data_IF_927547291950
#
_entry.id   IF_927547291950
#
_cell.length_a   1.000
_cell.length_b   1.000
_cell.length_c   1.000
_cell.angle_alpha   90.00
_cell.angle_beta   90.00
_cell.angle_gamma   90.00
#
_symmetry.space_group_name_H-M   'P 1'
#
loop_
_entity.id
_entity.type
_entity.pdbx_description
1 polymer ?
#
# COMPACT_ATOMS: atom_id res chain seq x y z
N UNK A 1 -9.72 0.69 -23.50
CA UNK A 1 -11.05 1.05 -23.11
C UNK A 1 -10.86 1.74 -21.73
N UNK A 2 -10.81 3.00 -21.29
CA UNK A 2 -10.57 3.58 -19.93
C UNK A 2 -11.87 3.88 -19.16
N UNK A 3 -11.94 3.58 -17.86
CA UNK A 3 -12.91 3.25 -16.90
C UNK A 3 -13.66 4.52 -16.93
N UNK A 4 -13.18 5.75 -17.11
CA UNK A 4 -13.67 7.33 -17.07
C UNK A 4 -14.49 7.10 -18.37
N UNK A 5 -14.36 5.92 -19.88
CA UNK A 5 -15.15 6.80 -20.64
C UNK A 5 -16.68 5.71 -20.31
N UNK A 6 -16.31 4.64 -19.86
CA UNK A 6 -17.37 3.71 -19.74
C UNK A 6 -18.38 4.51 -18.78
N UNK A 7 -17.51 5.10 -17.55
CA UNK A 7 -18.50 5.62 -16.67
C UNK A 7 -19.66 7.18 -17.75
N UNK A 8 -18.30 7.70 -18.33
CA UNK A 8 -19.16 9.01 -19.41
C UNK A 8 -20.38 8.23 -19.93
N UNK A 9 -20.32 6.75 -20.47
CA UNK A 9 -21.28 6.48 -21.36
C UNK A 9 -22.24 6.21 -20.51
N UNK A 10 -22.02 5.17 -19.12
CA UNK A 10 -23.19 4.69 -18.73
C UNK A 10 -24.26 5.99 -17.91
N UNK A 11 -23.60 7.42 -17.29
CA UNK A 11 -23.78 8.37 -17.03
C UNK A 11 -25.12 8.94 -18.04
N UNK A 12 -24.32 9.20 -19.16
CA UNK A 12 -25.37 9.87 -20.37
C UNK A 12 -26.58 8.74 -20.25
N UNK A 13 -26.22 7.58 -20.60
CA UNK A 13 -27.12 6.42 -20.82
C UNK A 13 -28.16 6.90 -19.48
N UNK A 14 -27.98 6.46 -18.89
CA UNK A 14 -28.77 6.59 -17.14
C UNK A 14 -29.69 8.56 -17.47
N UNK A 15 -28.79 9.21 -17.57
CA UNK A 15 -29.67 10.89 -18.30
C UNK A 15 -30.57 10.43 -18.68
N UNK A 16 -31.09 9.31 -19.50
CA UNK A 16 -32.40 9.52 -21.13
C UNK A 16 -32.20 10.24 -22.18
N UNK A 17 -31.27 11.27 -22.32
CA UNK A 17 -30.66 12.76 -22.63
C UNK A 17 -30.01 12.24 -23.82
N UNK A 18 -30.28 12.72 -25.24
CA UNK A 18 -29.53 12.88 -26.38
C UNK A 18 -28.11 13.76 -26.01
N UNK A 19 -27.11 13.03 -27.14
CA UNK A 19 -25.45 13.91 -27.05
C UNK A 19 -26.07 15.66 -27.24
N UNK A 20 -27.03 15.56 -28.32
CA UNK A 20 -27.32 17.27 -29.05
C UNK A 20 -28.28 17.19 -27.69
N UNK A 21 -28.87 17.09 -26.57
CA UNK A 21 -29.72 18.03 -25.69
C UNK A 21 -28.73 17.91 -24.94
N UNK A 22 -27.76 17.24 -24.26
CA UNK A 22 -26.86 17.64 -23.02
C UNK A 22 -26.33 18.53 -23.37
N UNK A 23 -25.98 19.14 -24.65
CA UNK A 23 -25.00 20.11 -25.81
C UNK A 23 -25.53 21.19 -25.36
N UNK A 24 -26.84 21.11 -25.63
CA UNK A 24 -27.54 22.62 -25.31
C UNK A 24 -27.94 22.57 -24.17
N UNK A 25 -28.32 21.87 -23.06
CA UNK A 25 -28.40 22.02 -21.62
C UNK A 25 -27.44 22.19 -21.14
N UNK A 26 -25.98 21.87 -21.16
CA UNK A 26 -24.97 22.30 -20.67
C UNK A 26 -24.35 23.80 -21.12
N UNK A 27 -24.64 24.14 -22.37
CA UNK A 27 -24.13 25.32 -23.39
C UNK A 27 -22.55 24.63 -23.80
N UNK A 28 -22.45 23.26 -23.40
CA UNK A 28 -21.18 22.64 -24.45
C UNK A 28 -21.47 22.75 -25.55
N UNK A 29 -19.75 22.31 -26.37
CA UNK A 29 -19.60 22.04 -27.55
C UNK A 29 -19.92 20.41 -28.01
N UNK A 30 -20.95 20.14 -29.20
CA UNK A 30 -21.35 18.76 -29.25
C UNK A 30 -19.90 17.86 -29.77
N UNK A 31 -19.57 18.39 -30.74
CA UNK A 31 -18.24 17.78 -31.43
C UNK A 31 -17.27 17.51 -30.27
N UNK A 32 -17.53 18.18 -29.33
CA UNK A 32 -16.03 18.09 -27.95
C UNK A 32 -16.82 17.04 -27.01
N UNK A 33 -18.12 17.33 -27.01
CA UNK A 33 -18.68 15.88 -26.26
C UNK A 33 -18.75 14.66 -26.95
N UNK A 34 -18.85 14.45 -28.10
CA UNK A 34 -18.80 13.29 -29.09
C UNK A 34 -17.22 12.51 -28.56
N UNK A 35 -16.37 13.75 -28.88
CA UNK A 35 -15.05 13.19 -28.85
C UNK A 35 -14.41 12.79 -27.44
N UNK A 36 -14.79 13.56 -26.61
CA UNK A 36 -15.12 12.67 -25.29
C UNK A 36 -15.67 11.40 -25.01
N UNK A 37 -16.70 11.34 -25.63
CA UNK A 37 -17.20 9.77 -25.15
C UNK A 37 -16.76 8.84 -26.10
N UNK A 38 -16.31 8.99 -27.53
CA UNK A 38 -14.87 8.34 -28.12
C UNK A 38 -13.52 7.91 -27.35
N UNK A 39 -13.74 8.50 -26.67
CA UNK A 39 -12.12 8.66 -25.94
C UNK A 39 -11.08 8.99 -26.80
N UNK A 40 -11.28 10.09 -27.65
CA UNK A 40 -10.75 10.33 -28.44
C UNK A 40 -9.65 11.76 -27.80
N UNK A 41 -10.23 12.57 -26.73
CA UNK A 41 -9.99 13.38 -25.88
C UNK A 41 -10.60 13.63 -24.52
N UNK A 42 -9.76 14.22 -23.73
CA UNK A 42 -10.52 13.96 -22.64
C UNK A 42 -10.97 15.71 -22.50
N UNK A 43 -11.89 15.77 -21.45
CA UNK A 43 -12.36 17.46 -21.35
C UNK A 43 -11.62 17.90 -20.60
N UNK A 44 -11.52 19.67 -20.88
CA UNK A 44 -11.15 20.61 -19.77
C UNK A 44 -11.90 20.79 -18.79
N UNK A 45 -11.52 21.63 -17.58
CA UNK A 45 -11.72 21.11 -16.24
C UNK A 45 -12.46 22.34 -16.41
N UNK A 46 -12.90 23.92 -17.64
CA UNK A 46 -14.24 23.85 -17.54
C UNK A 46 -15.40 23.22 -18.56
N UNK A 47 -15.27 22.38 -19.58
CA UNK A 47 -16.24 21.18 -19.86
C UNK A 47 -16.52 20.31 -19.14
N UNK A 48 -15.94 20.12 -18.29
CA UNK A 48 -16.07 18.81 -17.47
C UNK A 48 -17.13 19.77 -16.54
N UNK A 49 -17.29 20.79 -15.81
CA UNK A 49 -17.54 21.63 -14.98
C UNK A 49 -19.36 21.84 -15.48
N UNK A 50 -19.66 22.09 -17.00
CA UNK A 50 -20.31 21.96 -17.27
C UNK A 50 -21.19 20.80 -17.95
N UNK A 51 -20.47 20.14 -18.56
CA UNK A 51 -21.01 18.09 -18.29
C UNK A 51 -21.48 18.07 -17.15
N UNK A 52 -20.76 18.19 -15.77
CA UNK A 52 -21.67 17.54 -14.89
C UNK A 52 -22.84 18.24 -14.56
N UNK A 53 -22.58 19.90 -14.43
CA UNK A 53 -24.09 20.50 -14.30
C UNK A 53 -25.03 19.71 -14.97
N UNK A 54 -24.91 19.86 -16.51
CA UNK A 54 -25.85 19.48 -17.22
C UNK A 54 -26.44 17.64 -17.33
N UNK A 55 -25.47 16.60 -16.73
CA UNK A 55 -25.90 15.54 -16.04
C UNK A 55 -26.65 15.74 -14.92
N UNK A 56 -26.42 16.41 -14.08
CA UNK A 56 -26.89 17.02 -12.88
C UNK A 56 -25.89 16.17 -11.89
N UNK A 57 -25.47 15.30 -12.27
CA UNK A 57 -24.16 14.15 -10.89
C UNK A 57 -24.37 15.53 -9.56
N UNK A 58 -24.83 14.15 -8.27
CA UNK A 58 -24.30 14.43 -7.60
C UNK A 58 -23.13 14.54 -6.91
N UNK A 59 -22.97 15.21 -5.85
CA UNK A 59 -21.12 15.38 -5.07
C UNK A 59 -20.15 14.00 -5.39
N UNK A 60 -21.00 13.16 -5.13
CA UNK A 60 -20.59 11.72 -4.24
C UNK A 60 -19.92 11.38 -6.66
N UNK A 61 -20.74 11.50 -7.62
CA UNK A 61 -20.51 11.01 -8.76
C UNK A 61 -19.61 11.76 -9.49
N UNK A 62 -19.96 13.40 -9.03
CA UNK A 62 -18.41 14.12 -9.71
C UNK A 62 -17.19 13.55 -8.82
N UNK A 63 -17.13 13.60 -7.73
CA UNK A 63 -15.85 13.24 -7.06
C UNK A 63 -15.77 11.81 -7.73
N UNK A 64 -16.31 10.90 -7.93
CA UNK A 64 -15.60 9.41 -8.37
C UNK A 64 -15.32 9.69 -9.97
N UNK A 65 -16.33 10.37 -10.51
CA UNK A 65 -15.90 10.64 -11.93
C UNK A 65 -14.46 11.90 -12.29
N UNK A 66 -14.49 12.57 -11.15
CA UNK A 66 -13.37 13.29 -11.13
C UNK A 66 -11.93 12.59 -11.09
N UNK A 67 -11.77 11.89 -10.53
CA UNK A 67 -11.18 11.11 -9.78
C UNK A 67 -10.69 9.26 -11.02
N UNK A 68 -11.63 9.36 -11.68
CA UNK A 68 -11.35 8.54 -12.91
C UNK A 68 -10.75 9.61 -13.88
N UNK A 69 -11.17 10.64 -14.09
CA UNK A 69 -10.49 11.57 -15.04
C UNK A 69 -8.99 11.91 -14.79
N UNK A 70 -8.69 12.41 -13.60
CA UNK A 70 -7.05 12.02 -13.32
C UNK A 70 -6.56 10.83 -13.37
N UNK A 71 -6.63 9.53 -13.06
CA UNK A 71 -6.45 8.35 -13.23
C UNK A 71 -6.27 8.68 -15.06
N UNK A 72 -7.19 8.73 -16.13
CA UNK A 72 -6.57 8.39 -17.60
C UNK A 72 -6.28 9.76 -17.77
N UNK A 73 -6.34 11.00 -17.04
CA UNK A 73 -4.99 12.15 -17.87
C UNK A 73 -3.47 12.01 -16.89
N UNK A 74 -3.20 10.70 -16.07
CA UNK A 74 -1.68 10.84 -15.65
C UNK A 74 -1.44 9.13 -16.55
N UNK A 75 -2.50 8.59 -16.52
CA UNK A 75 -2.05 6.94 -17.71
C UNK A 75 -2.59 6.09 -16.14
N UNK A 76 -2.56 4.74 -16.67
CA UNK A 76 -3.62 3.78 -15.74
C UNK A 76 -2.44 3.25 -15.51
N UNK A 77 -1.32 3.00 -15.41
CA UNK A 77 -0.16 2.71 -15.10
C UNK A 77 0.67 3.51 -14.19
N UNK A 78 0.70 4.95 -14.35
CA UNK A 78 1.84 5.52 -13.54
C UNK A 78 0.79 5.88 -12.18
N UNK A 79 -1.08 6.17 -12.54
CA UNK A 79 -1.27 5.89 -11.18
C UNK A 79 -1.47 4.88 -10.36
N UNK A 80 -1.61 3.59 -10.77
CA UNK A 80 -1.66 2.46 -10.18
C UNK A 80 -0.03 2.59 -9.31
N UNK A 81 1.08 2.57 -10.22
CA UNK A 81 2.01 2.66 -9.69
C UNK A 81 2.07 3.52 -8.21
N UNK A 82 1.76 4.82 -8.50
CA UNK A 82 1.64 5.94 -7.25
C UNK A 82 0.86 5.50 -6.15
N UNK A 83 0.10 4.98 -6.57
CA UNK A 83 -0.86 4.07 -5.43
C UNK A 83 -0.21 3.22 -4.49
N UNK A 84 0.34 2.11 -5.64
CA UNK A 84 1.22 1.03 -4.55
C UNK A 84 2.45 1.64 -3.96
N UNK A 85 2.57 2.92 -4.46
CA UNK A 85 3.85 3.34 -3.37
C UNK A 85 3.23 4.40 -2.07
N UNK A 86 2.21 4.83 -2.29
CA UNK A 86 1.14 5.31 -1.15
C UNK A 86 0.91 4.31 -0.64
N UNK A 87 0.33 3.10 -0.90
CA UNK A 87 0.02 2.25 0.34
C UNK A 87 1.33 1.55 0.98
N UNK A 88 2.25 1.51 0.42
CA UNK A 88 3.61 1.30 0.88
C UNK A 88 3.98 2.09 1.81
N UNK A 89 4.05 3.49 1.98
CA UNK A 89 4.18 4.36 2.78
C UNK A 89 3.56 4.34 3.96
N UNK A 90 2.11 4.36 3.57
CA UNK A 90 1.12 4.28 4.48
C UNK A 90 1.65 2.76 5.71
N UNK A 91 1.44 1.64 4.96
CA UNK A 91 2.07 0.90 5.51
C UNK A 91 3.28 0.52 6.62
N UNK A 92 4.32 1.24 6.14
CA UNK A 92 5.49 1.57 6.39
C UNK A 92 5.16 2.77 7.78
N UNK A 93 4.38 3.44 7.75
CA UNK A 93 3.86 4.78 8.52
C UNK A 93 3.63 3.85 9.99
N UNK A 94 2.11 2.94 9.36
CA UNK A 94 1.69 2.49 10.47
C UNK A 94 2.58 1.22 11.34
N UNK A 95 3.62 0.82 10.41
CA UNK A 95 4.95 -0.14 11.54
C UNK A 95 5.89 0.67 12.02
N UNK A 96 5.72 1.74 11.86
CA UNK A 96 6.77 2.48 12.17
C UNK A 96 6.47 3.58 13.52
N UNK A 97 5.06 3.88 13.75
CA UNK A 97 4.44 4.66 14.69
C UNK A 97 4.24 3.81 15.68
N UNK A 98 4.00 2.39 15.35
CA UNK A 98 4.66 1.39 16.89
C UNK A 98 6.07 1.78 16.81
N UNK A 99 6.49 2.23 18.13
CA UNK A 99 7.60 1.53 18.95
C UNK A 99 8.07 0.46 18.61
N UNK A 100 8.69 0.07 17.64
CA UNK A 100 9.62 -0.96 18.41
C UNK A 100 10.51 -0.63 19.73
N UNK A 101 10.39 -1.34 20.78
CA UNK A 101 10.90 -0.55 21.59
C UNK A 101 12.53 -1.65 21.01
N UNK A 102 13.35 -0.80 20.52
CA UNK A 102 14.72 -1.10 20.35
C UNK A 102 15.25 -1.54 21.41
N UNK A 103 15.17 -2.96 21.92
CA UNK A 103 15.81 -3.28 22.88
C UNK A 103 17.23 -2.63 23.29
N UNK A 104 16.80 -2.20 24.58
CA UNK A 104 17.92 -1.30 25.89
C UNK A 104 19.05 -1.52 24.57
N UNK A 105 19.50 0.05 24.11
CA UNK A 105 20.86 0.31 24.19
C UNK A 105 21.86 -0.24 25.05
N UNK A 106 22.68 -1.17 24.63
CA UNK A 106 23.86 -1.67 25.54
C UNK A 106 24.88 -0.31 26.18
N UNK A 107 24.31 0.34 27.04
CA UNK A 107 25.07 1.35 28.10
C UNK A 107 26.21 0.72 28.59
N UNK A 108 27.51 0.58 27.67
CA UNK A 108 28.54 0.33 28.34
C UNK A 108 28.94 1.31 29.51
N UNK A 109 28.70 0.61 30.21
CA UNK A 109 29.33 1.43 31.56
C UNK A 109 30.27 0.08 31.81
N UNK A 110 31.59 0.46 31.66
CA UNK A 110 32.54 -0.08 32.21
C UNK A 110 32.10 0.25 33.95
N UNK A 111 32.10 -0.74 34.27
CA UNK A 111 31.78 -1.10 35.92
C UNK A 111 31.94 -2.34 36.31
N UNK A 112 33.24 -2.71 37.24
CA UNK A 112 34.06 -3.47 37.89
C UNK A 112 32.61 -4.55 38.80
N UNK A 113 32.55 -5.68 38.16
CA UNK A 113 31.88 -6.64 39.24
C UNK A 113 32.55 -7.94 38.74
N UNK A 114 33.26 -8.31 39.76
CA UNK A 114 34.00 -9.97 40.08
C UNK A 114 32.24 -10.45 40.55
N UNK A 115 32.83 -12.11 39.92
CA UNK A 115 31.99 -13.37 40.94
C UNK A 115 30.48 -13.62 40.53
N UNK A 116 30.35 -14.21 39.48
CA UNK A 116 29.42 -15.27 38.81
C UNK A 116 29.81 -16.33 37.69
N UNK A 117 29.26 -17.64 38.09
CA UNK A 117 30.15 -18.57 37.51
C UNK A 117 29.98 -18.74 36.23
N UNK A 118 31.44 -19.27 35.09
CA UNK A 118 31.39 -20.00 33.60
C UNK A 118 29.96 -19.32 32.79
N UNK A 119 30.38 -18.02 32.45
CA UNK A 119 29.25 -17.62 30.93
C UNK A 119 29.83 -18.92 30.37
N UNK A 120 28.85 -19.56 29.91
CA UNK A 120 28.24 -20.70 28.89
C UNK A 120 28.92 -19.70 27.57
N UNK A 121 30.69 -20.16 27.21
CA UNK A 121 31.32 -19.67 26.20
C UNK A 121 30.10 -20.21 24.65
N UNK A 122 29.38 -18.57 23.69
CA UNK A 122 28.77 -18.53 22.92
C UNK A 122 29.72 -19.45 21.57
N UNK A 123 29.33 -20.46 21.52
CA UNK A 123 29.89 -21.56 20.77
C UNK A 123 29.23 -21.35 19.10
N UNK A 124 30.36 -20.97 18.70
CA UNK A 124 29.86 -20.61 17.21
C UNK A 124 29.64 -22.20 16.83
N UNK A 125 28.20 -22.43 15.96
CA UNK A 125 28.27 -23.93 14.71
C UNK A 125 28.46 -23.41 13.99
N UNK A 126 29.11 -24.47 13.05
CA UNK A 126 28.93 -24.09 12.14
C UNK A 126 28.50 -25.03 10.99
N UNK A 127 28.48 -25.91 11.15
CA UNK A 127 27.95 -27.31 11.00
C UNK A 127 26.60 -27.54 10.95
N UNK A 128 25.94 -28.19 9.20
CA UNK A 128 24.53 -28.42 9.68
C UNK A 128 24.00 -29.28 10.76
N UNK A 129 24.86 -30.39 10.51
CA UNK A 129 24.21 -31.28 11.33
C UNK A 129 24.62 -30.98 12.72
N UNK A 130 25.34 -30.23 13.26
CA UNK A 130 25.87 -29.47 14.23
C UNK A 130 24.39 -28.65 14.78
N UNK A 131 24.18 -28.00 14.07
CA UNK A 131 23.04 -26.99 14.50
C UNK A 131 21.64 -27.55 14.09
N UNK A 132 21.34 -28.92 13.59
CA UNK A 132 20.05 -29.85 13.68
C UNK A 132 20.16 -30.12 15.45
N UNK A 133 21.21 -30.87 15.54
CA UNK A 133 21.14 -31.71 17.13
C UNK A 133 20.90 -30.42 18.11
N UNK A 134 21.76 -29.45 17.83
CA UNK A 134 21.67 -28.50 18.92
C UNK A 134 19.84 -27.46 18.89
N UNK A 135 19.78 -27.36 17.77
CA UNK A 135 18.12 -26.93 17.98
C UNK A 135 17.46 -28.13 18.46
N UNK A 136 17.36 -29.31 18.28
CA UNK A 136 15.92 -30.32 18.52
C UNK A 136 16.58 -30.36 20.32
N UNK A 137 18.19 -30.34 20.75
CA UNK A 137 18.16 -31.11 22.12
C UNK A 137 17.53 -29.53 22.78
N UNK A 138 17.94 -27.83 22.04
CA UNK A 138 17.13 -27.12 23.10
C UNK A 138 15.97 -27.15 23.42
N UNK A 139 15.20 -27.40 21.63
CA UNK A 139 13.64 -27.54 22.29
C UNK A 139 13.20 -28.90 22.79
N UNK A 140 13.95 -29.96 23.36
CA UNK A 140 13.37 -31.09 24.17
C UNK A 140 13.65 -30.30 25.74
N UNK A 141 14.79 -29.96 25.53
CA UNK A 141 15.15 -29.63 26.75
C UNK A 141 14.09 -28.44 27.57
N UNK A 142 13.58 -27.55 26.89
CA UNK A 142 12.77 -26.40 26.98
C UNK A 142 11.25 -27.00 27.00
N UNK A 143 10.87 -27.97 26.34
CA UNK A 143 9.62 -28.61 26.69
C UNK A 143 9.42 -29.82 27.47
N UNK A 144 11.00 -30.25 27.94
CA UNK A 144 10.49 -31.04 28.82
C UNK A 144 10.98 -30.48 30.11
N UNK A 145 12.00 -29.83 30.61
CA UNK A 145 12.70 -29.44 31.64
C UNK A 145 12.29 -28.16 32.22
N UNK A 146 11.26 -27.49 31.74
CA UNK A 146 11.11 -26.10 31.96
C UNK A 146 9.39 -25.56 32.85
N UNK A 147 9.52 -24.99 33.76
CA UNK A 147 8.06 -24.95 34.38
C UNK A 147 7.49 -23.75 32.64
N UNK A 148 8.55 -23.66 32.50
CA UNK A 148 7.76 -22.40 31.01
C UNK A 148 8.62 -21.83 30.15
N UNK A 149 8.74 -22.62 28.88
CA UNK A 149 9.43 -21.83 27.74
C UNK A 149 9.53 -20.91 27.52
N UNK A 150 10.49 -20.71 26.51
CA UNK A 150 11.07 -18.97 26.51
C UNK A 150 12.23 -19.41 25.35
N UNK A 151 11.99 -19.62 24.12
CA UNK A 151 12.63 -19.81 23.18
C UNK A 151 13.89 -18.42 22.71
N UNK A 152 15.00 -18.32 23.19
CA UNK A 152 15.91 -17.74 22.86
C UNK A 152 16.37 -17.67 21.58
N UNK A 153 15.78 -17.05 20.94
CA UNK A 153 16.48 -15.89 19.56
C UNK A 153 17.28 -16.77 19.35
N UNK A 154 18.38 -17.16 18.41
CA UNK A 154 19.92 -17.00 17.75
C UNK A 154 19.94 -16.53 16.88
N UNK A 155 20.14 -15.47 16.11
CA UNK A 155 20.35 -15.11 14.96
C UNK A 155 21.61 -15.39 14.26
N UNK A 156 21.61 -16.59 12.95
CA UNK A 156 22.35 -17.24 12.52
C UNK A 156 23.07 -16.20 11.99
N UNK A 157 24.75 -16.33 12.00
CA UNK A 157 25.24 -15.30 11.38
C UNK A 157 26.05 -16.40 9.94
N UNK A 158 25.96 -15.96 8.66
CA UNK A 158 26.72 -16.44 7.69
C UNK A 158 27.80 -15.81 7.22
N UNK A 159 29.18 -16.11 7.61
CA UNK A 159 30.22 -15.59 6.83
C UNK A 159 30.44 -15.76 5.75
N UNK A 160 30.30 -14.85 4.65
CA UNK A 160 30.56 -14.81 2.84
C UNK A 160 31.69 -16.04 2.43
#
# INVERSE_FOLDING_TARGET
MTLFRKRIEELISESWETVASLAEIGSINRTTLQRIKSGERLPTPEFFRNLSRALRLSPVEQDELTQLLEIARVGETVSYSRRQIFDLIEMISELTEYKIPFSKEVDLKMGDRENQPATESIGICTNPMAVLNLIENSIDQELFSAAQPVLKLCIPHTES
#
